data_IF_722380404791
#
_entry.id   IF_722380404791
#
_cell.length_a   1.000
_cell.length_b   1.000
_cell.length_c   1.000
_cell.angle_alpha   90.00
_cell.angle_beta   90.00
_cell.angle_gamma   90.00
#
_symmetry.space_group_name_H-M   'P 1'
#
loop_
_entity.id
_entity.type
_entity.pdbx_description
1 polymer ?
#
# COMPACT_ATOMS: atom_id res chain seq x y z
N UNK A 1 -3.84 -10.91 9.63
CA UNK A 1 -2.58 -11.18 8.40
C UNK A 1 -2.06 -10.05 9.20
N UNK A 2 -0.42 -10.73 9.80
CA UNK A 2 0.46 -9.54 10.39
C UNK A 2 1.11 -9.05 8.97
N UNK A 3 1.36 -7.70 9.19
CA UNK A 3 2.37 -7.05 8.08
C UNK A 3 3.13 -8.03 7.28
N UNK A 4 4.19 -9.04 7.97
CA UNK A 4 5.08 -9.37 6.95
C UNK A 4 4.19 -10.50 5.98
N UNK A 5 3.19 -10.80 6.39
CA UNK A 5 2.23 -11.79 5.43
C UNK A 5 2.00 -11.39 4.30
N UNK A 6 2.04 -9.56 4.50
CA UNK A 6 1.00 -9.15 3.18
C UNK A 6 2.03 -8.84 1.76
N UNK A 7 3.87 -8.75 2.30
CA UNK A 7 4.74 -8.76 1.26
C UNK A 7 4.43 -9.87 0.15
N UNK A 8 4.90 -10.96 0.20
CA UNK A 8 4.45 -11.88 -0.77
C UNK A 8 3.33 -12.13 -1.46
N UNK A 9 2.16 -11.87 -1.46
CA UNK A 9 0.94 -12.24 -1.93
C UNK A 9 0.63 -10.62 -2.72
N UNK A 10 1.43 -9.51 -2.19
CA UNK A 10 1.11 -8.79 -3.27
C UNK A 10 2.41 -8.25 -4.05
N UNK A 11 3.55 -8.40 -3.82
CA UNK A 11 4.41 -8.79 -4.89
C UNK A 11 4.20 -9.27 -6.02
N UNK A 12 3.42 -10.93 -5.59
CA UNK A 12 3.15 -11.62 -7.00
C UNK A 12 2.31 -11.07 -7.47
N UNK A 13 1.05 -10.39 -6.80
CA UNK A 13 -0.27 -9.62 -7.83
C UNK A 13 0.82 -8.17 -8.38
N UNK A 14 2.06 -7.91 -8.19
CA UNK A 14 2.25 -6.45 -8.97
C UNK A 14 2.67 -6.75 -9.88
N UNK A 15 3.98 -8.15 -9.68
CA UNK A 15 4.85 -8.74 -11.05
C UNK A 15 3.48 -9.35 -11.72
N UNK A 16 2.23 -9.84 -12.03
CA UNK A 16 1.90 -10.40 -12.46
C UNK A 16 1.01 -9.22 -13.71
N UNK A 17 0.73 -7.79 -12.65
CA UNK A 17 0.45 -7.01 -13.42
C UNK A 17 1.51 -6.01 -14.11
N UNK A 18 2.79 -6.44 -14.47
CA UNK A 18 3.75 -5.76 -14.90
C UNK A 18 4.83 -4.94 -14.50
N UNK A 19 4.36 -5.28 -13.12
CA UNK A 19 5.63 -4.68 -12.34
C UNK A 19 6.83 -5.47 -12.18
N UNK A 20 7.85 -4.46 -12.17
CA UNK A 20 9.41 -5.08 -11.58
C UNK A 20 9.37 -4.37 -9.81
N UNK A 21 10.22 -5.23 -8.74
CA UNK A 21 9.88 -4.83 -8.08
C UNK A 21 11.87 -4.15 -7.80
N UNK A 22 11.57 -3.18 -7.55
CA UNK A 22 13.04 -2.23 -7.28
C UNK A 22 13.31 -2.50 -6.07
N UNK A 23 12.52 -2.39 -4.69
CA UNK A 23 13.02 -2.21 -3.42
C UNK A 23 11.76 -2.99 -2.47
N UNK A 24 12.56 -3.57 -1.74
CA UNK A 24 11.33 -4.22 -0.35
C UNK A 24 11.71 -4.14 0.75
N UNK A 25 11.28 -3.25 2.10
CA UNK A 25 12.02 -2.95 3.30
C UNK A 25 11.25 -3.78 4.28
N UNK A 26 11.76 -4.94 5.26
CA UNK A 26 10.44 -5.47 5.60
C UNK A 26 10.67 -5.45 7.26
N UNK A 27 9.72 -5.74 8.15
CA UNK A 27 10.28 -5.67 9.38
C UNK A 27 10.58 -3.86 9.92
N UNK A 28 12.11 -4.28 10.56
CA UNK A 28 12.94 -2.58 11.22
C UNK A 28 13.51 -2.30 9.85
N UNK A 29 13.57 -2.70 8.62
CA UNK A 29 14.20 -2.12 7.56
C UNK A 29 13.58 -0.68 7.46
N UNK A 30 14.41 0.27 6.98
CA UNK A 30 14.10 1.74 6.71
C UNK A 30 13.93 1.94 5.37
N UNK A 31 12.46 2.75 4.87
CA UNK A 31 12.39 3.06 3.91
C UNK A 31 11.03 2.80 3.27
N UNK A 32 10.51 2.64 1.81
CA UNK A 32 9.38 2.61 1.45
C UNK A 32 9.03 1.00 2.05
N UNK A 33 8.22 0.72 1.84
CA UNK A 33 7.91 -0.93 2.29
C UNK A 33 7.86 -1.56 0.90
N UNK A 34 7.43 -1.28 -0.13
CA UNK A 34 7.33 -1.63 -1.74
C UNK A 34 7.82 -0.25 -2.57
N UNK A 35 8.93 -0.83 -3.45
CA UNK A 35 9.05 0.23 -4.69
C UNK A 35 9.16 -0.85 -5.54
N UNK A 36 7.93 -0.24 -6.73
CA UNK A 36 8.03 -1.23 -8.03
C UNK A 36 7.86 -0.14 -9.39
N UNK A 37 8.13 -0.73 -10.32
CA UNK A 37 8.22 0.01 -11.48
C UNK A 37 7.61 -0.82 -12.69
N UNK A 38 6.97 0.51 -13.23
CA UNK A 38 6.27 -0.42 -14.85
C UNK A 38 6.23 1.00 -15.53
N UNK A 39 7.22 0.72 -16.87
CA UNK A 39 6.87 1.83 -17.79
C UNK A 39 8.19 3.19 -17.23
N UNK A 40 7.57 4.15 -17.14
CA UNK A 40 8.34 5.39 -17.13
C UNK A 40 8.00 5.85 -15.30
N UNK A 41 7.44 5.13 -14.56
CA UNK A 41 7.16 5.54 -12.98
C UNK A 41 7.19 4.56 -12.07
N UNK A 42 7.19 5.20 -10.98
CA UNK A 42 7.40 4.46 -10.14
C UNK A 42 5.81 3.85 -9.19
N UNK A 43 5.83 3.17 -8.16
CA UNK A 43 4.56 2.85 -7.41
C UNK A 43 5.23 2.44 -6.01
N UNK A 44 5.09 3.44 -5.16
CA UNK A 44 5.40 3.27 -4.13
C UNK A 44 4.29 2.85 -2.88
N UNK A 45 4.41 1.52 -2.51
CA UNK A 45 3.70 1.70 -1.46
C UNK A 45 4.05 1.37 0.40
N UNK A 46 2.81 1.32 0.87
CA UNK A 46 2.64 1.11 2.04
C UNK A 46 2.27 0.28 2.93
N UNK A 47 2.96 -0.71 3.74
CA UNK A 47 1.95 -2.05 4.49
C UNK A 47 1.53 -1.99 5.20
N UNK A 48 0.45 -2.72 5.89
CA UNK A 48 -0.11 -2.67 7.31
C UNK A 48 -0.60 -3.75 7.76
N UNK A 49 -0.30 -4.09 8.51
CA UNK A 49 -1.34 -5.55 9.42
C UNK A 49 -2.09 -5.15 9.97
N UNK A 50 -2.74 -6.54 10.80
CA UNK A 50 -3.82 -6.34 11.65
C UNK A 50 -2.65 -5.69 12.49
N UNK A 51 -3.94 -4.80 13.60
CA UNK A 51 -3.66 -3.61 14.61
C UNK A 51 -4.14 -3.96 15.75
N UNK A 52 -3.94 -3.30 16.73
CA UNK A 52 -4.79 -3.24 17.94
C UNK A 52 -5.44 -1.86 18.38
N UNK A 53 -4.91 -0.91 16.99
CA UNK A 53 -4.99 0.59 17.18
C UNK A 53 -5.59 0.83 15.38
N UNK A 54 -6.70 0.25 14.88
CA UNK A 54 -7.07 0.70 13.19
C UNK A 54 -6.72 2.36 13.06
N UNK A 55 -7.84 2.76 14.07
CA UNK A 55 -7.86 4.25 13.47
C UNK A 55 -6.22 4.99 13.53
N UNK A 56 -5.41 4.71 14.60
CA UNK A 56 -4.47 5.36 14.95
C UNK A 56 -3.09 4.91 13.48
N UNK A 57 -3.03 3.61 13.80
CA UNK A 57 -2.92 2.75 12.25
C UNK A 57 -2.82 3.29 10.83
N UNK A 58 -4.35 3.05 10.87
CA UNK A 58 -4.46 3.85 9.07
C UNK A 58 -4.19 5.24 8.94
N UNK A 59 -4.31 5.88 10.09
CA UNK A 59 -3.72 7.27 10.13
C UNK A 59 -2.35 7.59 10.25
N UNK A 60 -0.98 7.03 10.61
CA UNK A 60 -0.06 7.22 10.10
C UNK A 60 0.60 6.41 9.13
N UNK A 61 -0.19 5.49 8.14
CA UNK A 61 -0.20 4.57 7.05
C UNK A 61 -0.18 6.25 6.05
N UNK A 62 -1.45 6.90 6.32
CA UNK A 62 -1.98 7.87 5.58
C UNK A 62 -1.06 8.96 5.62
N UNK A 63 -0.31 9.15 6.71
CA UNK A 63 0.73 10.40 7.02
C UNK A 63 1.69 9.30 6.31
N UNK A 64 2.61 8.87 5.99
CA UNK A 64 3.17 8.02 5.39
C UNK A 64 3.85 8.24 3.95
N UNK A 65 2.97 8.23 3.57
CA UNK A 65 2.19 7.97 1.98
C UNK A 65 2.51 9.42 1.03
N UNK A 66 1.70 10.36 2.26
CA UNK A 66 1.43 11.63 2.17
C UNK A 66 2.81 12.39 1.98
N UNK A 67 3.90 11.96 3.04
CA UNK A 67 4.93 12.68 3.01
C UNK A 67 6.34 11.74 1.44
N UNK A 68 5.71 11.25 1.10
CA UNK A 68 6.58 10.84 -0.09
C UNK A 68 5.81 11.32 -1.40
N UNK A 69 4.52 11.59 -1.29
CA UNK A 69 4.38 12.61 -2.55
C UNK A 69 4.85 14.19 -2.57
N UNK A 70 5.97 14.40 -3.65
CA UNK A 70 6.58 15.51 -3.94
C UNK A 70 6.03 16.33 -5.09
N UNK A 71 4.93 16.74 -5.43
CA UNK A 71 4.14 17.69 -5.98
C UNK A 71 4.50 16.65 -7.16
N UNK A 72 5.09 17.18 -8.42
CA UNK A 72 4.96 17.08 -9.74
C UNK A 72 5.55 15.94 -10.04
N UNK A 73 5.79 14.23 -9.42
CA UNK A 73 6.44 13.62 -9.52
C UNK A 73 5.47 12.98 -10.29
N UNK A 74 5.69 11.88 -11.31
CA UNK A 74 5.22 10.74 -12.20
C UNK A 74 4.48 9.59 -11.33
N UNK A 75 4.98 9.41 -9.96
CA UNK A 75 4.86 8.29 -9.57
C UNK A 75 3.51 8.17 -9.13
N UNK A 76 3.05 6.57 -8.37
CA UNK A 76 1.75 6.55 -8.21
C UNK A 76 2.48 5.98 -6.39
N UNK A 77 0.67 5.87 -5.44
CA UNK A 77 1.01 5.78 -4.79
C UNK A 77 -0.42 4.76 -3.79
N UNK A 78 0.38 4.00 -3.07
CA UNK A 78 -0.70 3.23 -2.89
C UNK A 78 -0.22 2.46 -1.56
N UNK A 79 -2.12 2.20 -0.55
CA UNK A 79 -1.86 1.46 0.61
C UNK A 79 -2.20 -0.17 0.50
N UNK A 80 -1.41 -0.79 1.25
CA UNK A 80 -2.16 -2.73 1.22
C UNK A 80 -2.20 -2.59 2.97
N UNK A 81 -3.40 -3.24 2.86
CA UNK A 81 -3.46 -3.54 4.00
C UNK A 81 -4.50 -4.71 4.44
N UNK A 82 -4.54 -5.48 5.20
CA UNK A 82 -4.97 -6.58 5.82
C UNK A 82 -6.50 -6.37 6.15
N UNK A 83 -7.36 -7.47 6.03
CA UNK A 83 -9.06 -7.14 5.60
C UNK A 83 -9.61 -6.46 6.61
N UNK A 84 -8.98 -6.63 7.78
CA UNK A 84 -9.59 -5.47 8.95
C UNK A 84 -9.51 -4.09 8.64
N UNK A 85 -8.96 -3.51 7.85
CA UNK A 85 -8.97 -1.92 7.79
C UNK A 85 -9.96 -1.52 6.51
N UNK A 86 -10.80 -2.64 5.76
CA UNK A 86 -11.66 -2.62 4.95
C UNK A 86 -12.78 -1.47 5.08
N UNK A 87 -13.27 -1.17 5.98
CA UNK A 87 -14.23 -0.53 6.64
C UNK A 87 -13.49 0.97 6.87
N UNK A 88 -12.35 1.31 7.58
CA UNK A 88 -11.34 2.65 7.60
C UNK A 88 -11.23 2.65 6.01
N UNK A 89 -10.64 2.14 5.37
CA UNK A 89 -10.32 2.58 3.86
C UNK A 89 -11.50 3.33 2.96
N UNK A 90 -12.82 2.14 2.82
CA UNK A 90 -14.15 3.05 2.57
C UNK A 90 -14.20 4.28 2.89
N UNK A 91 -14.35 4.60 4.57
CA UNK A 91 -14.98 5.59 4.92
C UNK A 91 -14.27 6.76 4.34
N UNK A 92 -12.35 6.60 3.76
CA UNK A 92 -11.73 7.36 3.24
C UNK A 92 -11.56 7.61 1.71
N UNK A 93 -12.68 6.39 0.84
CA UNK A 93 -13.02 6.70 -0.27
C UNK A 93 -12.26 7.79 -1.20
N UNK A 94 -13.22 8.85 -0.43
CA UNK A 94 -13.13 9.89 -1.78
C UNK A 94 -11.78 10.83 -1.23
N UNK A 95 -11.36 11.52 -0.64
CA UNK A 95 -9.88 11.62 -0.55
C UNK A 95 -9.22 11.32 -1.28
N UNK A 96 -8.75 9.70 -1.11
CA UNK A 96 -7.66 9.05 -1.23
C UNK A 96 -8.05 9.01 -2.86
N UNK A 97 -9.20 8.79 -2.93
CA UNK A 97 -9.00 8.91 -5.12
C UNK A 97 -8.94 10.16 -5.27
N UNK A 98 -9.56 11.10 -5.02
CA UNK A 98 -8.83 12.73 -5.21
C UNK A 98 -7.76 12.45 -5.20
N UNK A 99 -6.90 12.03 -4.70
CA UNK A 99 -5.57 12.31 -4.12
C UNK A 99 -4.71 10.92 -5.03
N UNK A 100 -5.54 9.98 -5.78
CA UNK A 100 -4.81 9.14 -6.50
C UNK A 100 -4.47 8.28 -5.91
N UNK A 101 -4.73 7.89 -4.50
CA UNK A 101 -3.76 6.99 -3.89
C UNK A 101 -4.75 5.63 -4.05
N UNK A 102 -4.54 4.68 -4.81
CA UNK A 102 -4.50 3.44 -4.61
C UNK A 102 -4.63 2.39 -3.36
N UNK A 103 -5.98 1.70 -3.05
CA UNK A 103 -5.75 0.84 -1.97
C UNK A 103 -6.21 -0.71 -2.16
N UNK A 104 -5.21 -1.27 -1.71
CA UNK A 104 -5.15 -3.29 -2.08
C UNK A 104 -5.79 -3.78 -0.54
N UNK A 105 -6.35 -4.76 -0.65
CA UNK A 105 -6.99 -5.70 0.65
C UNK A 105 -6.25 -7.10 0.16
N UNK A 106 -5.32 -7.28 1.50
CA UNK A 106 -5.04 -9.05 1.37
C UNK A 106 -5.59 -9.61 2.20
N UNK A 107 -5.95 -10.58 1.62
CA UNK A 107 -7.05 -11.78 2.78
C UNK A 107 -6.32 -13.06 2.57
N UNK A 108 -6.82 -14.04 2.97
CA UNK A 108 -6.42 -15.75 2.27
C UNK A 108 -6.78 -15.90 1.59
N UNK A 109 -7.57 -15.32 0.60
CA UNK A 109 -8.43 -15.02 -0.64
C UNK A 109 -7.62 -14.71 -1.87
N UNK A 110 -6.35 -13.75 -1.31
CA UNK A 110 -5.34 -13.23 -2.51
C UNK A 110 -5.42 -11.68 -1.95
N UNK A 111 -5.09 -10.70 -3.55
CA UNK A 111 -5.22 -9.27 -3.55
C UNK A 111 -5.96 -8.73 -3.91
N UNK A 112 -6.82 -7.73 -3.62
CA UNK A 112 -8.18 -7.19 -4.36
C UNK A 112 -7.48 -6.09 -4.11
N UNK A 113 -8.03 -5.01 -5.23
CA UNK A 113 -7.96 -3.69 -5.21
C UNK A 113 -9.30 -3.16 -5.07
N UNK A 114 -9.06 -2.10 -3.95
CA UNK A 114 -10.41 -1.86 -3.51
C UNK A 114 -11.07 -0.72 -4.03
N UNK A 115 -10.04 0.03 -4.11
CA UNK A 115 -10.54 1.79 -5.86
C UNK A 115 -9.18 2.06 -5.69
#
# INVERSE_FOLDING_TARGET
>A
MKEAQLFDPMIAYLKEDGYSILEQHRGYEHGTDIVATKDDYKFLLELKGDSAAYDVDFGTMIYQIMKKMQGLSSDKYGLVVSENYRKHAARCKFPLVKLKISVYIVNESGVELLF
#
